data_IF_357298143819
#
_entry.id   IF_357298143819
#
_cell.length_a   1.000
_cell.length_b   1.000
_cell.length_c   1.000
_cell.angle_alpha   90.00
_cell.angle_beta   90.00
_cell.angle_gamma   90.00
#
_symmetry.space_group_name_H-M   'P 1'
#
loop_
_entity.id
_entity.type
_entity.pdbx_description
1 polymer ?
#
# COMPACT_ATOMS: atom_id res chain seq x y z
N UNK A 1 10.49 1.40 -14.50
CA UNK A 1 11.13 2.97 -14.20
C UNK A 1 10.57 3.85 -12.79
N UNK A 2 9.20 3.64 -11.69
CA UNK A 2 9.53 4.04 -10.79
C UNK A 2 9.18 3.32 -9.54
N UNK A 3 8.63 2.01 -9.88
CA UNK A 3 9.25 0.74 -8.78
C UNK A 3 7.49 1.41 -7.79
N UNK A 4 6.12 2.00 -8.62
CA UNK A 4 5.26 2.64 -7.41
C UNK A 4 3.76 1.85 -8.26
N UNK A 5 3.51 1.18 -6.70
CA UNK A 5 2.22 0.55 -7.03
C UNK A 5 1.09 1.22 -7.21
N UNK A 6 -0.22 1.34 -7.87
CA UNK A 6 -1.45 1.64 -7.19
C UNK A 6 -2.53 0.86 -6.89
N UNK A 7 -3.17 0.92 -6.03
CA UNK A 7 -3.81 -0.31 -5.31
C UNK A 7 -5.30 0.28 -4.91
N UNK A 8 -6.16 -0.04 -5.38
CA UNK A 8 -7.37 0.76 -4.19
C UNK A 8 -7.64 -0.04 -2.95
N UNK A 9 -6.99 0.88 -2.20
CA UNK A 9 -7.19 0.26 -0.27
C UNK A 9 -8.37 0.40 0.17
N UNK A 10 -9.12 -0.73 0.77
CA UNK A 10 -10.25 -1.30 1.30
C UNK A 10 -9.67 -1.47 2.54
N UNK A 11 -10.01 -0.41 3.15
CA UNK A 11 -9.51 -0.61 4.94
C UNK A 11 -10.60 -1.15 5.70
N UNK A 12 -10.65 -2.14 6.67
CA UNK A 12 -11.35 -2.34 7.61
C UNK A 12 -12.50 -1.58 8.38
N UNK A 13 -11.60 -0.74 8.56
CA UNK A 13 -12.26 0.64 9.03
C UNK A 13 -12.07 1.80 7.93
N UNK A 14 -13.70 1.96 7.53
CA UNK A 14 -14.24 3.03 6.14
C UNK A 14 -13.64 4.10 6.38
N UNK A 15 -12.52 4.82 6.47
CA UNK A 15 -12.28 5.82 6.32
C UNK A 15 -10.93 6.51 7.32
N UNK A 16 -10.99 5.48 8.34
CA UNK A 16 -10.12 5.98 9.48
C UNK A 16 -8.80 5.89 9.06
N UNK A 17 -8.05 7.23 9.05
CA UNK A 17 -6.63 7.50 9.07
C UNK A 17 -5.44 7.17 9.20
N UNK A 18 -5.35 6.14 10.10
CA UNK A 18 -4.92 5.06 11.34
C UNK A 18 -4.53 4.11 10.35
N UNK A 19 -6.00 3.54 10.12
CA UNK A 19 -6.12 2.22 9.68
C UNK A 19 -5.62 2.45 8.77
N UNK A 20 -5.70 3.15 7.60
CA UNK A 20 -5.06 3.05 5.90
C UNK A 20 -3.50 3.26 5.78
N UNK A 21 -2.61 4.28 7.33
CA UNK A 21 -1.75 4.30 7.07
C UNK A 21 -1.11 2.97 7.75
N UNK A 22 -1.63 2.35 8.73
CA UNK A 22 -1.32 0.55 9.03
C UNK A 22 -1.47 -0.18 8.02
N UNK A 23 -2.30 -0.17 7.17
CA UNK A 23 -2.73 -1.10 6.44
C UNK A 23 -1.42 -0.98 4.63
N UNK A 24 -1.24 0.53 4.35
CA UNK A 24 -0.41 0.73 3.69
C UNK A 24 0.80 -0.11 3.63
N UNK A 25 1.69 0.12 4.87
CA UNK A 25 2.62 0.14 5.21
C UNK A 25 3.30 -1.48 5.25
N UNK A 26 1.62 -2.52 6.00
CA UNK A 26 1.53 -4.07 5.66
C UNK A 26 1.97 -4.09 4.16
N UNK A 27 1.16 -3.78 3.29
CA UNK A 27 1.11 -3.83 1.80
C UNK A 27 2.18 -4.08 1.23
N UNK A 28 2.89 -2.54 1.81
CA UNK A 28 4.26 -2.23 1.22
C UNK A 28 5.11 -3.01 1.52
N UNK A 29 5.40 -3.50 2.36
CA UNK A 29 6.48 -4.85 2.86
C UNK A 29 6.19 -5.54 2.82
N UNK A 30 5.27 -5.98 2.40
CA UNK A 30 4.82 -7.75 2.08
C UNK A 30 5.12 -7.49 0.18
N UNK A 31 4.65 -6.74 -0.29
CA UNK A 31 5.02 -6.59 -1.62
C UNK A 31 6.30 -6.16 -2.07
N UNK A 32 7.13 -5.49 -0.88
CA UNK A 32 8.86 -5.36 -1.50
C UNK A 32 9.24 -7.04 -0.91
N UNK A 33 9.03 -7.59 -0.21
CA UNK A 33 9.27 -9.16 0.43
C UNK A 33 9.06 -9.94 -1.11
N UNK A 34 7.86 -9.68 -1.39
CA UNK A 34 7.53 -10.85 -2.66
C UNK A 34 7.87 -10.26 -4.18
N UNK A 35 8.44 -8.94 -4.38
CA UNK A 35 8.03 -8.04 -5.36
C UNK A 35 9.45 -7.19 -5.01
N UNK A 36 10.50 -7.48 -5.31
CA UNK A 36 12.49 -6.76 -4.89
C UNK A 36 12.02 -5.00 -5.72
N UNK A 37 11.15 -5.06 -6.90
CA UNK A 37 11.13 -4.29 -7.42
C UNK A 37 10.53 -3.00 -7.33
N UNK A 38 9.35 -3.35 -6.41
CA UNK A 38 8.71 -2.28 -5.57
C UNK A 38 9.22 -1.55 -4.67
N UNK A 39 9.11 -0.40 -4.77
CA UNK A 39 9.91 0.49 -4.28
C UNK A 39 8.42 1.56 -2.87
N UNK A 40 7.17 1.54 -3.75
CA UNK A 40 6.16 2.34 -3.37
C UNK A 40 4.93 2.20 -3.47
N UNK A 41 3.93 1.98 -2.56
CA UNK A 41 2.37 1.91 -2.83
C UNK A 41 1.75 3.02 -2.96
N UNK A 42 0.66 3.04 -3.57
CA UNK A 42 -0.32 4.59 -3.54
C UNK A 42 -1.58 4.14 -3.54
N UNK A 43 -2.13 5.20 -3.08
CA UNK A 43 -3.75 4.68 -3.22
C UNK A 43 -4.21 5.39 -4.31
N UNK A 44 -4.99 4.49 -5.25
CA UNK A 44 -6.15 4.94 -6.71
C UNK A 44 -7.22 6.21 -6.03
N UNK A 45 -6.66 7.33 -6.29
CA UNK A 45 -8.40 8.45 -5.68
C UNK A 45 -9.21 7.84 -6.65
#
# INVERSE_FOLDING_TARGET
DNGIVYLHMKGSCSGCPSSTATLKAGIENMLKHYIPEVREVRPVT
#
